data_IF_907983765188
#
_entry.id   IF_907983765188
#
_cell.length_a   1.000
_cell.length_b   1.000
_cell.length_c   1.000
_cell.angle_alpha   90.00
_cell.angle_beta   90.00
_cell.angle_gamma   90.00
#
_symmetry.space_group_name_H-M   'P 1'
#
loop_
_entity.id
_entity.type
_entity.pdbx_description
1 polymer ?
#
# COMPACT_ATOMS: atom_id res chain seq x y z
N UNK A 1 14.57 8.86 17.74
CA UNK A 1 15.04 7.43 16.91
C UNK A 1 13.39 6.56 17.29
N UNK A 2 12.96 6.55 16.17
CA UNK A 2 11.64 5.50 16.01
C UNK A 2 12.43 3.84 15.96
N UNK A 3 11.31 3.39 15.97
CA UNK A 3 11.30 1.80 15.76
C UNK A 3 11.78 1.47 14.51
N UNK A 4 11.67 2.37 12.82
CA UNK A 4 11.87 2.07 11.89
C UNK A 4 13.78 2.79 11.93
N UNK A 5 14.14 3.55 12.12
CA UNK A 5 15.39 4.12 12.38
C UNK A 5 15.61 2.85 13.26
N UNK A 6 15.98 2.38 13.97
CA UNK A 6 16.44 1.47 14.91
C UNK A 6 16.93 0.30 14.15
N UNK A 7 15.78 -0.10 13.46
CA UNK A 7 15.55 -1.49 12.53
C UNK A 7 17.02 -1.24 11.50
N UNK A 8 16.44 -0.38 10.54
CA UNK A 8 17.60 0.11 9.46
C UNK A 8 18.76 0.27 10.31
N UNK A 9 19.31 1.30 11.18
CA UNK A 9 20.51 1.27 11.51
C UNK A 9 21.62 0.44 12.05
N UNK A 10 20.66 -0.30 13.18
CA UNK A 10 20.86 -1.21 14.08
C UNK A 10 20.85 -2.75 13.47
N UNK A 11 20.13 -2.96 12.63
CA UNK A 11 19.73 -4.43 12.08
C UNK A 11 19.95 -4.51 10.59
N UNK A 12 20.09 -3.11 10.03
CA UNK A 12 20.54 -3.01 8.52
C UNK A 12 19.11 -3.68 7.57
N UNK A 13 18.14 -3.68 7.70
CA UNK A 13 16.62 -3.89 7.98
C UNK A 13 16.49 -3.02 6.65
N UNK A 14 15.96 -3.36 5.40
CA UNK A 14 16.23 -2.25 4.62
C UNK A 14 14.45 -3.22 3.95
N UNK A 15 13.60 -2.28 4.44
CA UNK A 15 11.98 -2.31 3.84
C UNK A 15 11.91 -2.27 2.44
N UNK A 16 11.04 -3.50 1.90
CA UNK A 16 10.79 -3.20 0.93
C UNK A 16 9.45 -3.28 -0.04
N UNK A 17 8.15 -3.42 1.33
CA UNK A 17 7.08 -3.37 0.84
C UNK A 17 6.28 -3.54 2.12
N UNK A 18 5.00 -3.03 2.26
CA UNK A 18 3.95 -2.67 3.22
C UNK A 18 3.14 -3.42 2.60
N UNK A 19 1.89 -4.19 3.07
CA UNK A 19 0.59 -4.56 2.60
C UNK A 19 0.05 -4.03 3.69
N UNK A 20 -1.22 -2.91 3.62
CA UNK A 20 -1.83 -2.40 4.57
C UNK A 20 -3.61 -2.55 4.11
N UNK A 21 -4.22 -3.55 5.32
CA UNK A 21 -5.70 -3.48 5.26
C UNK A 21 -6.43 -2.35 5.87
N UNK A 22 -7.46 -1.94 5.37
CA UNK A 22 -8.19 -0.98 6.35
C UNK A 22 -9.23 -1.61 5.84
N UNK A 23 -10.27 -1.60 7.25
CA UNK A 23 -11.39 -2.53 7.60
C UNK A 23 -12.56 -1.38 8.48
N UNK A 24 -13.53 -1.20 7.89
CA UNK A 24 -14.71 -0.26 8.87
C UNK A 24 -15.53 -1.08 9.94
N UNK A 25 -14.68 -0.74 11.36
CA UNK A 25 -15.26 -1.49 12.25
C UNK A 25 -16.15 -1.02 13.58
N UNK A 26 -16.97 -1.55 14.63
CA UNK A 26 -17.06 -0.91 15.48
C UNK A 26 -16.04 -0.96 16.50
N UNK A 27 -16.07 0.70 17.45
CA UNK A 27 -14.69 0.54 18.24
C UNK A 27 -15.60 -0.33 19.49
N UNK A 28 -13.88 -1.01 20.48
CA UNK A 28 -14.69 -2.18 21.25
C UNK A 28 -14.42 -1.75 22.37
N UNK A 29 -14.95 -1.40 23.37
CA UNK A 29 -15.03 -1.35 24.96
C UNK A 29 -13.49 -0.83 25.08
N UNK A 30 -12.28 -1.66 25.43
CA UNK A 30 -11.09 -0.91 25.80
C UNK A 30 -10.49 -0.01 24.63
N UNK A 31 -10.94 -0.40 23.71
CA UNK A 31 -10.12 0.31 22.33
C UNK A 31 -11.21 2.09 22.77
N UNK A 32 -12.19 1.87 23.16
CA UNK A 32 -12.80 3.20 23.67
C UNK A 32 -12.59 4.25 24.42
N UNK A 33 -12.01 3.31 25.59
CA UNK A 33 -11.37 3.57 27.02
C UNK A 33 -9.60 4.34 26.54
N UNK A 34 -9.03 3.61 26.04
CA UNK A 34 -8.04 4.05 25.62
C UNK A 34 -7.49 5.39 24.83
N UNK A 35 -8.85 5.33 23.95
CA UNK A 35 -8.92 6.02 22.80
C UNK A 35 -9.60 7.92 23.36
N UNK A 36 -10.21 7.37 24.08
CA UNK A 36 -11.06 8.61 24.65
C UNK A 36 -12.35 9.05 23.77
N UNK A 37 -12.38 7.50 23.37
CA UNK A 37 -13.90 7.78 22.41
C UNK A 37 -14.70 6.73 22.67
N UNK A 38 -16.07 6.75 22.20
CA UNK A 38 -17.29 6.15 22.59
C UNK A 38 -16.71 4.60 22.02
N UNK A 39 -17.45 3.58 22.90
CA UNK A 39 -17.62 2.30 22.30
C UNK A 39 -19.01 2.12 21.12
N UNK A 40 -18.89 1.24 20.23
CA UNK A 40 -19.77 1.15 19.50
C UNK A 40 -19.48 2.14 18.16
N UNK A 41 -18.91 3.10 18.29
CA UNK A 41 -18.53 4.13 17.47
C UNK A 41 -18.06 3.40 16.07
N UNK A 42 -18.37 4.07 15.28
CA UNK A 42 -17.07 3.65 14.07
C UNK A 42 -15.71 4.30 13.96
N UNK A 43 -15.01 3.42 13.60
CA UNK A 43 -13.81 3.34 13.38
C UNK A 43 -13.05 2.61 12.38
N UNK A 44 -11.66 2.77 12.29
CA UNK A 44 -11.27 1.76 11.28
C UNK A 44 -10.25 1.12 11.51
N UNK A 45 -10.14 -0.28 11.77
CA UNK A 45 -8.88 -1.12 11.75
C UNK A 45 -7.75 -1.11 10.66
N UNK A 46 -6.95 -0.66 11.29
CA UNK A 46 -5.43 -0.70 10.07
C UNK A 46 -4.67 -2.36 10.22
N UNK A 47 -5.01 -3.06 9.43
CA UNK A 47 -3.37 -3.62 9.68
C UNK A 47 -2.30 -4.04 8.53
N UNK A 48 -1.22 -3.55 9.47
CA UNK A 48 0.20 -4.01 8.06
C UNK A 48 0.74 -4.83 8.41
N UNK A 49 1.31 -5.39 7.32
CA UNK A 49 2.45 -6.99 7.31
C UNK A 49 3.31 -5.66 6.53
N UNK A 50 4.65 -5.67 7.29
CA UNK A 50 5.52 -5.18 6.40
C UNK A 50 7.06 -6.33 6.27
N UNK A 51 7.75 -5.85 5.28
CA UNK A 51 8.41 -7.06 4.43
C UNK A 51 9.97 -5.82 4.13
N UNK A 52 11.04 -7.05 4.44
CA UNK A 52 12.09 -6.98 4.08
C UNK A 52 12.79 -7.71 2.51
N UNK A 53 13.68 -8.09 2.25
CA UNK A 53 13.97 -8.99 1.31
C UNK A 53 14.45 -10.49 1.53
N UNK A 54 14.14 -10.82 3.15
CA UNK A 54 13.80 -11.88 3.34
C UNK A 54 12.87 -12.58 4.04
N UNK A 55 11.98 -11.66 4.43
CA UNK A 55 10.63 -11.84 5.10
C UNK A 55 9.85 -11.09 5.70
N UNK A 56 8.96 -11.40 6.55
CA UNK A 56 8.17 -10.55 7.51
C UNK A 56 9.00 -9.88 8.87
N UNK A 57 9.18 -8.20 8.70
CA UNK A 57 9.74 -8.53 9.84
C UNK A 57 8.91 -7.32 11.07
N UNK A 58 7.54 -6.71 10.36
CA UNK A 58 6.63 -6.56 11.68
C UNK A 58 4.55 -7.29 11.15
N UNK A 59 4.05 -7.15 11.89
CA UNK A 59 2.65 -7.06 11.93
C UNK A 59 1.92 -6.46 12.81
N UNK A 60 1.60 -5.42 12.06
CA UNK A 60 0.80 -4.28 13.29
C UNK A 60 -1.12 -4.41 13.02
N UNK A 61 -2.17 -4.22 13.91
CA UNK A 61 -3.16 -4.18 14.41
C UNK A 61 -3.61 -2.71 14.90
N UNK A 62 -3.59 -1.48 14.45
CA UNK A 62 -3.86 -0.68 14.73
C UNK A 62 -5.84 -0.19 14.53
N UNK A 63 -6.33 1.11 15.59
CA UNK A 63 -7.40 1.23 15.44
C UNK A 63 -7.59 3.11 15.37
N UNK A 64 -7.62 3.39 14.42
CA UNK A 64 -8.30 4.82 14.46
C UNK A 64 -9.37 5.56 14.72
N UNK A 65 -9.75 6.47 15.39
CA UNK A 65 -10.96 6.68 15.57
C UNK A 65 -11.37 7.39 14.16
N UNK A 66 -13.16 7.08 13.86
CA UNK A 66 -13.76 7.71 12.57
C UNK A 66 -14.16 9.00 12.65
N UNK A 67 -14.02 9.84 14.06
CA UNK A 67 -14.05 11.49 14.14
C UNK A 67 -12.82 11.86 13.80
N UNK A 68 -11.58 11.40 14.03
CA UNK A 68 -10.75 12.38 13.89
C UNK A 68 -9.82 11.66 12.69
N UNK A 69 -10.37 11.19 12.09
CA UNK A 69 -9.07 10.37 10.30
C UNK A 69 -9.74 10.65 9.31
N UNK A 70 -9.42 10.71 8.17
CA UNK A 70 -9.80 11.09 6.89
C UNK A 70 -8.75 9.72 6.45
N UNK A 71 -9.52 9.05 5.51
CA UNK A 71 -8.12 8.16 4.10
C UNK A 71 -8.51 8.88 2.96
N UNK A 72 -8.10 8.89 2.51
CA UNK A 72 -7.85 9.94 0.57
C UNK A 72 -6.62 9.25 -0.30
N UNK A 73 -7.39 8.05 -0.65
CA UNK A 73 -6.51 7.73 -1.64
C UNK A 73 -6.50 8.12 -3.75
N UNK A 74 -5.62 8.56 -4.37
CA UNK A 74 -5.76 9.39 -5.35
C UNK A 74 -4.92 7.78 -6.54
N UNK A 75 -6.04 7.43 -7.34
CA UNK A 75 -5.77 6.57 -8.44
C UNK A 75 -5.74 7.00 -9.58
N UNK A 76 -4.28 6.78 -10.20
CA UNK A 76 -4.57 7.50 -12.04
C UNK A 76 -4.27 6.26 -12.86
N UNK A 77 -5.48 6.59 -13.45
CA UNK A 77 -5.85 5.48 -14.50
C UNK A 77 -4.69 5.72 -15.82
N UNK A 78 -3.69 4.49 -15.97
CA UNK A 78 -3.44 4.96 -17.46
C UNK A 78 -3.83 4.04 -18.27
N UNK A 79 -4.30 4.46 -18.97
CA UNK A 79 -4.76 4.07 -20.97
C UNK A 79 -3.60 3.97 -21.67
N UNK A 80 -3.13 2.73 -21.96
CA UNK A 80 -2.23 2.16 -22.83
C UNK A 80 -2.58 2.13 -23.84
N UNK A 81 -2.87 3.05 -25.20
CA UNK A 81 -2.99 3.57 -25.88
C UNK A 81 -2.49 2.62 -27.17
N UNK A 82 -3.29 1.34 -27.74
CA UNK A 82 -2.70 1.01 -28.50
C UNK A 82 -3.02 1.41 -29.75
N UNK A 83 -2.14 1.60 -30.99
CA UNK A 83 -1.82 1.76 -32.18
C UNK A 83 -0.46 1.98 -32.24
N UNK A 84 0.38 1.71 -33.37
CA UNK A 84 -0.24 0.83 -34.66
C UNK A 84 0.85 -0.49 -35.02
N UNK A 85 0.43 -1.36 -35.02
CA UNK A 85 0.81 -2.65 -35.73
C UNK A 85 0.11 -2.43 -37.34
N UNK A 86 0.95 -2.43 -39.05
CA UNK A 86 0.50 -2.24 -40.05
C UNK A 86 0.32 -0.80 -40.53
N UNK A 87 1.38 -0.61 -41.35
CA UNK A 87 1.06 0.09 -42.63
C UNK A 87 2.67 0.04 -43.15
N UNK A 88 3.89 -0.81 -44.04
CA UNK A 88 2.80 -1.53 -45.87
C UNK A 88 4.08 -2.69 -45.91
N UNK A 89 3.05 -3.26 -46.55
CA UNK A 89 4.27 -4.01 -47.48
C UNK A 89 4.12 -3.58 -49.02
N UNK A 90 5.47 -3.58 -49.49
CA UNK A 90 5.90 -3.93 -50.87
C UNK A 90 6.78 -2.94 -51.36
N UNK A 91 8.08 -2.76 -51.55
CA UNK A 91 8.77 -2.63 -52.12
C UNK A 91 9.69 -3.85 -52.63
N UNK A 92 9.44 -4.43 -53.96
CA UNK A 92 10.71 -5.48 -54.42
C UNK A 92 11.75 -4.62 -54.44
N UNK A 93 13.10 -4.67 -54.43
CA UNK A 93 14.11 -4.46 -55.15
C UNK A 93 15.24 -5.88 -55.45
N UNK A 94 15.44 -6.24 -56.45
CA UNK A 94 15.89 -7.24 -56.87
C UNK A 94 17.42 -7.06 -56.98
N UNK A 95 17.79 -8.18 -56.39
CA UNK A 95 19.44 -8.34 -56.36
C UNK A 95 20.11 -7.81 -57.54
N UNK A 96 21.00 -6.89 -57.62
CA UNK A 96 22.35 -6.90 -58.82
C UNK A 96 23.01 -7.20 -58.55
N UNK A 97 23.72 -8.58 -58.75
CA UNK A 97 24.96 -8.73 -59.09
C UNK A 97 26.05 -8.83 -58.14
#
# INVERSE_FOLDING_TARGET
>A
MDLYDILTERFNVNFTKAVESFQPVNTRKHEAELLEYKENHPSMMIERITYDKIGIIEYTVGIARGDRFKYRVVLNVFILNNMNINSESRGENIPSI
#
